data_IF_835331623870
#
_entry.id   IF_835331623870
#
_cell.length_a   1.000
_cell.length_b   1.000
_cell.length_c   1.000
_cell.angle_alpha   90.00
_cell.angle_beta   90.00
_cell.angle_gamma   90.00
#
_symmetry.space_group_name_H-M   'P 1'
#
loop_
_entity.id
_entity.type
_entity.pdbx_description
1 polymer ?
#
# COMPACT_ATOMS: atom_id res chain seq x y z
N UNK A 1 18.71 -6.26 6.80
CA UNK A 1 18.25 -5.64 6.84
C UNK A 1 18.27 -4.98 5.35
N UNK A 2 16.63 -4.25 5.00
CA UNK A 2 16.21 -4.02 3.55
C UNK A 2 16.77 -2.62 3.26
N UNK A 3 18.09 -2.16 3.06
CA UNK A 3 18.78 -1.03 2.96
C UNK A 3 19.08 -0.73 1.00
N UNK A 4 18.17 -1.10 0.36
CA UNK A 4 18.49 -0.86 -0.87
C UNK A 4 17.45 -1.17 -1.69
N UNK A 5 16.71 0.05 -2.62
CA UNK A 5 15.56 0.17 -3.61
C UNK A 5 15.12 -0.99 -4.06
N UNK A 6 16.13 -1.87 -4.65
CA UNK A 6 15.69 -3.46 -5.13
C UNK A 6 15.13 -4.13 -4.27
N UNK A 7 15.70 -4.25 -3.15
CA UNK A 7 15.35 -5.28 -1.66
C UNK A 7 13.52 -4.71 -1.19
N UNK A 8 13.62 -3.31 -1.34
CA UNK A 8 12.28 -2.79 -0.85
C UNK A 8 11.40 -3.42 -1.59
N UNK A 9 11.78 -3.57 -3.22
CA UNK A 9 10.88 -3.37 -3.97
C UNK A 9 10.24 -5.37 -4.15
N UNK A 10 11.11 -6.03 -4.26
CA UNK A 10 11.21 -7.18 -4.15
C UNK A 10 10.29 -7.96 -3.02
N UNK A 11 10.65 -7.42 -1.98
CA UNK A 11 10.27 -7.49 -0.47
C UNK A 11 8.43 -7.33 -0.76
N UNK A 12 8.55 -6.09 -1.12
CA UNK A 12 7.05 -5.92 -1.23
C UNK A 12 6.04 -6.35 -2.25
N UNK A 13 6.69 -7.24 -3.30
CA UNK A 13 6.70 -7.61 -4.33
C UNK A 13 5.62 -9.01 -3.87
N UNK A 14 6.79 -10.03 -3.31
CA UNK A 14 6.45 -10.94 -2.47
C UNK A 14 5.24 -10.70 -1.51
N UNK A 15 5.49 -9.89 -0.50
CA UNK A 15 4.45 -9.55 0.08
C UNK A 15 2.88 -9.49 -0.40
N UNK A 16 2.48 -8.76 -1.12
CA UNK A 16 1.69 -8.62 -1.69
C UNK A 16 1.15 -10.10 -3.16
N UNK A 17 1.73 -10.54 -2.95
CA UNK A 17 1.79 -12.11 -4.11
C UNK A 17 1.54 -12.80 -2.91
N UNK A 18 2.25 -12.83 -1.85
CA UNK A 18 1.90 -14.02 -0.49
C UNK A 18 1.15 -13.57 0.53
N UNK A 19 -0.28 -14.20 0.96
CA UNK A 19 -1.19 -14.68 1.68
C UNK A 19 -0.71 -15.04 3.24
N UNK A 20 -1.66 -15.12 4.56
CA UNK A 20 -2.27 -15.24 5.59
C UNK A 20 -0.76 -14.94 6.53
N UNK A 21 -0.49 -15.39 7.08
CA UNK A 21 1.05 -14.86 8.36
C UNK A 21 1.80 -14.74 7.60
N UNK A 22 2.28 -15.43 6.45
CA UNK A 22 3.70 -14.91 5.86
C UNK A 22 3.41 -13.63 5.05
N UNK A 23 2.19 -13.26 4.40
CA UNK A 23 2.05 -11.72 4.18
C UNK A 23 1.94 -10.57 5.24
N UNK A 24 1.53 -10.88 5.97
CA UNK A 24 1.90 -10.39 8.08
C UNK A 24 3.22 -10.32 7.87
N UNK A 25 3.97 -10.97 8.16
CA UNK A 25 5.34 -10.87 8.46
C UNK A 25 6.92 -10.11 7.93
N UNK A 26 5.78 -10.60 5.73
CA UNK A 26 6.68 -9.98 4.89
C UNK A 26 6.22 -8.20 5.11
N UNK A 27 5.03 -8.01 5.31
CA UNK A 27 4.59 -6.22 5.34
C UNK A 27 5.21 -5.85 6.50
N UNK A 28 5.38 -6.85 7.94
CA UNK A 28 6.08 -5.87 8.85
C UNK A 28 7.79 -5.52 8.90
N UNK A 29 8.34 -6.62 7.83
CA UNK A 29 9.57 -6.46 7.42
C UNK A 29 9.56 -4.69 6.51
N UNK A 30 8.40 -4.72 5.60
CA UNK A 30 8.59 -3.31 4.80
C UNK A 30 8.18 -2.34 5.34
N UNK A 31 7.60 -2.66 6.11
CA UNK A 31 7.37 -1.05 7.17
C UNK A 31 8.60 -0.70 8.46
N UNK A 32 9.46 -1.80 8.31
CA UNK A 32 10.62 -1.09 9.58
C UNK A 32 12.05 -1.06 8.50
N UNK A 33 11.74 -1.40 7.37
CA UNK A 33 12.72 -0.90 6.00
C UNK A 33 12.52 0.69 5.66
N UNK A 34 10.88 1.18 5.53
CA UNK A 34 10.27 2.22 5.10
C UNK A 34 10.61 2.99 6.00
N UNK A 35 10.24 3.03 7.48
CA UNK A 35 10.82 3.42 8.52
C UNK A 35 12.01 4.14 8.84
N UNK A 36 13.08 3.14 8.03
CA UNK A 36 14.74 3.51 8.38
C UNK A 36 15.34 4.09 7.29
N UNK A 37 14.79 3.96 6.06
CA UNK A 37 14.92 4.45 4.42
C UNK A 37 14.30 5.15 3.75
N UNK A 38 12.94 5.34 4.14
CA UNK A 38 11.47 5.84 3.42
C UNK A 38 11.54 5.36 2.57
N UNK A 39 10.24 6.16 1.88
CA UNK A 39 9.54 5.25 0.72
C UNK A 39 10.44 5.04 -0.46
N UNK A 40 10.51 3.63 -1.52
CA UNK A 40 11.45 3.92 -2.57
C UNK A 40 10.21 2.27 -3.33
N UNK A 41 9.15 2.48 -3.29
CA UNK A 41 7.92 2.28 -3.81
C UNK A 41 7.47 3.05 -4.88
N UNK A 42 7.54 2.23 -5.84
CA UNK A 42 6.36 2.89 -6.99
C UNK A 42 5.18 2.69 -6.76
N UNK A 43 4.27 3.83 -6.93
CA UNK A 43 2.83 3.93 -7.28
C UNK A 43 2.12 2.66 -7.46
N UNK A 44 1.89 2.12 -8.29
CA UNK A 44 1.20 0.53 -8.14
C UNK A 44 1.36 -0.27 -6.66
N UNK A 45 2.51 -0.11 -6.42
CA UNK A 45 2.81 -0.81 -4.93
C UNK A 45 2.19 -0.23 -3.70
N UNK A 46 2.79 1.26 -3.56
CA UNK A 46 1.37 1.76 -2.69
C UNK A 46 0.08 1.70 -2.85
N UNK A 47 -0.73 1.65 -4.81
CA UNK A 47 -2.14 1.63 -4.92
C UNK A 47 -2.53 -0.06 -4.15
N UNK A 48 -1.39 -0.97 -4.24
CA UNK A 48 -2.03 -1.97 -4.00
C UNK A 48 -2.37 -2.54 -2.35
N UNK A 49 -0.75 -1.43 -1.62
CA UNK A 49 -0.87 -1.83 -0.27
C UNK A 49 -2.17 -0.88 0.25
N UNK A 50 -2.80 0.00 0.15
CA UNK A 50 -4.10 0.71 0.02
C UNK A 50 -5.13 0.03 -0.08
N UNK A 51 -5.36 -1.12 -0.75
CA UNK A 51 -6.34 -2.04 -1.19
C UNK A 51 -6.25 -3.17 -0.20
N UNK A 52 -5.10 -3.52 0.53
CA UNK A 52 -4.93 -4.42 1.55
C UNK A 52 -5.22 -3.62 2.49
N UNK A 53 -5.35 -2.29 2.84
CA UNK A 53 -5.11 -2.16 4.06
C UNK A 53 -6.79 -1.81 4.21
N UNK A 54 -7.83 -2.19 3.45
CA UNK A 54 -9.04 -2.24 3.29
C UNK A 54 -9.57 -3.96 3.46
N UNK A 55 -9.03 -4.30 3.02
CA UNK A 55 -9.09 -5.73 3.49
C UNK A 55 -9.85 -6.28 4.42
N UNK A 56 -10.89 -7.32 4.24
CA UNK A 56 -11.80 -7.98 5.70
C UNK A 56 -11.05 -8.99 6.02
N UNK A 57 -9.60 -9.22 6.06
CA UNK A 57 -8.67 -9.69 7.46
C UNK A 57 -7.94 -8.77 7.60
N UNK A 58 -8.94 -8.19 8.95
CA UNK A 58 -8.37 -6.90 10.08
C UNK A 58 -6.74 -7.47 10.42
N UNK A 59 -6.09 -8.66 10.16
CA UNK A 59 -4.79 -8.68 10.86
C UNK A 59 -3.80 -8.35 9.07
N UNK A 60 -4.50 -8.57 7.96
CA UNK A 60 -3.39 -8.30 6.99
C UNK A 60 -3.95 -6.46 6.46
N UNK A 61 -4.81 -6.32 6.73
CA UNK A 61 -5.21 -4.44 7.12
C UNK A 61 -4.35 -3.93 7.49
N UNK A 62 -4.46 -4.17 9.12
CA UNK A 62 -3.58 -3.80 9.70
C UNK A 62 -1.93 -3.55 9.43
N UNK A 63 -1.81 -4.74 9.26
CA UNK A 63 0.11 -4.68 8.68
C UNK A 63 -0.06 -4.12 7.07
N UNK A 64 -0.64 -3.95 6.74
CA UNK A 64 -0.90 -3.10 5.19
C UNK A 64 -0.55 -1.83 5.79
N UNK A 65 -1.74 -1.73 6.61
CA UNK A 65 -2.08 0.28 6.90
C UNK A 65 -1.01 0.82 7.54
N UNK A 66 0.00 -0.01 8.42
CA UNK A 66 1.25 0.34 8.96
C UNK A 66 2.50 0.23 8.27
N UNK A 67 2.27 -0.67 7.01
CA UNK A 67 3.41 0.10 5.62
C UNK A 67 3.13 1.16 5.08
N UNK A 68 1.90 1.78 5.05
CA UNK A 68 1.18 2.75 4.31
C UNK A 68 1.85 3.91 5.44
N UNK A 69 1.71 4.11 6.22
CA UNK A 69 2.07 4.92 7.34
C UNK A 69 3.35 5.07 7.37
N UNK A 70 4.10 4.26 7.37
CA UNK A 70 5.72 4.08 7.09
C UNK A 70 6.19 4.49 6.46
N UNK A 71 5.50 4.75 5.21
CA UNK A 71 6.07 4.85 3.83
C UNK A 71 6.07 6.98 3.72
N UNK A 72 5.11 7.12 5.00
CA UNK A 72 5.33 8.89 5.10
C UNK A 72 5.06 9.32 3.98
N UNK A 73 3.95 9.22 3.48
CA UNK A 73 3.49 9.39 2.00
C UNK A 73 2.65 10.59 2.32
N UNK A 74 2.91 12.17 1.47
CA UNK A 74 2.37 13.16 1.30
C UNK A 74 0.65 12.89 1.45
N UNK A 75 -0.03 13.77 2.71
CA UNK A 75 -1.33 13.84 2.93
C UNK A 75 -2.62 13.61 1.54
N UNK A 76 -2.08 14.28 0.62
CA UNK A 76 -2.58 15.20 -0.46
C UNK A 76 -2.52 13.58 -1.17
N UNK A 77 -2.21 12.43 -1.55
CA UNK A 77 -1.78 11.03 -1.75
C UNK A 77 -2.34 10.21 -1.43
N UNK A 78 -2.60 10.47 0.31
CA UNK A 78 -3.93 9.70 1.00
C UNK A 78 -5.15 9.77 0.73
N UNK A 79 -5.80 10.90 0.78
CA UNK A 79 -6.90 11.80 1.22
C UNK A 79 -7.86 11.08 -0.07
N UNK A 80 -7.50 10.92 -1.46
CA UNK A 80 -8.13 10.47 -2.59
C UNK A 80 -8.76 8.99 -1.91
N UNK A 81 -8.06 8.25 -1.44
CA UNK A 81 -7.55 7.21 -1.09
C UNK A 81 -8.38 6.28 0.44
N UNK A 82 -8.27 7.53 0.91
CA UNK A 82 -9.55 7.26 2.83
C UNK A 82 -10.84 7.92 2.52
N UNK A 83 -11.13 8.88 1.27
CA UNK A 83 -12.61 9.44 1.40
C UNK A 83 -13.22 8.36 0.28
N UNK A 84 -12.65 7.11 -0.57
CA UNK A 84 -13.36 6.36 -1.50
C UNK A 84 -13.31 7.59 -3.01
N UNK A 85 -12.41 8.34 -3.01
CA UNK A 85 -12.97 9.20 -4.21
C UNK A 85 -13.14 8.38 -5.63
N UNK A 86 -14.28 9.82 -5.46
CA UNK A 86 -15.46 8.83 -6.34
C UNK A 86 -14.51 9.44 -7.70
N UNK A 87 -13.86 8.39 -9.16
CA UNK A 87 -13.78 9.39 -9.54
C UNK A 87 -14.55 10.20 -10.46
N UNK A 88 -13.96 11.84 -11.37
CA UNK A 88 -15.40 12.50 -11.54
C UNK A 88 -14.90 12.01 -12.74
N UNK A 89 -15.74 11.32 -13.65
CA UNK A 89 -15.66 10.70 -14.74
C UNK A 89 -16.67 9.96 -16.15
N UNK A 90 -17.43 9.00 -15.19
CA UNK A 90 -18.13 8.05 -16.06
C UNK A 90 -19.46 8.21 -15.78
N UNK A 91 -20.34 9.47 -16.30
CA UNK A 91 -22.04 9.36 -16.45
C UNK A 91 -22.18 11.00 -17.21
N UNK A 92 -21.97 11.46 -18.15
CA UNK A 92 -22.31 12.04 -19.04
C UNK A 92 -22.05 12.13 -20.21
N UNK A 93 -23.26 10.90 -20.87
CA UNK A 93 -23.27 10.78 -22.67
C UNK A 93 -24.25 9.52 -22.18
N UNK A 94 -25.59 10.33 -21.98
CA UNK A 94 -26.84 9.34 -22.79
C UNK A 94 -27.95 10.53 -22.56
N UNK A 95 -28.22 11.17 -23.98
CA UNK A 95 -29.27 11.03 -24.41
C UNK A 95 -30.31 12.52 -24.28
N UNK A 96 -30.36 12.97 -25.07
CA UNK A 96 -31.55 13.43 -26.47
C UNK A 96 -33.18 12.82 -25.76
#
# INVERSE_FOLDING_TARGET
NVDQPRAQIALTDEALDSSGETRIELLAKVADSAKRFGNMLEDRHVSRLLRLADDADLATATAAAAVVGALDLPNTDLVPLITGGVEPGVGDRAGR
#
